data_IF_248904411118
#
_entry.id   IF_248904411118
#
_cell.length_a   1.000
_cell.length_b   1.000
_cell.length_c   1.000
_cell.angle_alpha   90.00
_cell.angle_beta   90.00
_cell.angle_gamma   90.00
#
_symmetry.space_group_name_H-M   'P 1'
#
loop_
_entity.id
_entity.type
_entity.pdbx_description
1 polymer ?
#
# COMPACT_ATOMS: atom_id res chain seq x y z
N UNK A 1 16.92 3.39 9.64
CA UNK A 1 17.42 4.45 9.08
C UNK A 1 15.98 5.45 9.28
N UNK A 2 16.91 6.84 9.21
CA UNK A 2 15.60 8.13 9.76
C UNK A 2 15.83 8.37 8.25
N UNK A 3 14.45 8.10 7.71
CA UNK A 3 14.34 8.96 6.48
C UNK A 3 13.18 10.61 6.83
N UNK A 4 13.53 11.07 6.05
CA UNK A 4 13.36 12.75 5.65
C UNK A 4 11.94 12.32 5.19
N UNK A 5 11.33 13.00 5.92
CA UNK A 5 9.51 13.45 5.21
C UNK A 5 9.74 13.85 3.83
N UNK A 6 10.23 15.51 3.85
CA UNK A 6 10.35 16.38 2.60
C UNK A 6 11.25 15.60 1.34
N UNK A 7 11.64 14.91 1.09
CA UNK A 7 12.21 14.38 0.34
C UNK A 7 11.64 12.66 -0.13
N UNK A 8 10.89 12.20 1.05
CA UNK A 8 9.82 11.60 0.40
C UNK A 8 8.74 11.89 -0.55
N UNK A 9 8.58 12.94 0.33
CA UNK A 9 7.24 13.66 -0.31
C UNK A 9 7.45 13.82 -1.90
N UNK A 10 8.76 14.56 -1.62
CA UNK A 10 9.25 14.71 -3.52
C UNK A 10 9.79 13.55 -4.04
N UNK A 11 9.97 12.56 -3.61
CA UNK A 11 10.48 11.50 -4.42
C UNK A 11 8.75 11.15 -4.72
N UNK A 12 7.80 10.99 -4.12
CA UNK A 12 6.82 10.41 -4.66
C UNK A 12 6.13 11.29 -5.54
N UNK A 13 6.10 12.41 -5.93
CA UNK A 13 5.77 13.49 -6.91
C UNK A 13 6.85 13.96 -8.16
N UNK A 14 8.01 13.87 -7.88
CA UNK A 14 8.69 14.01 -8.87
C UNK A 14 8.52 13.67 -9.83
N UNK A 15 9.29 14.35 -11.25
CA UNK A 15 9.16 13.42 -12.70
C UNK A 15 9.59 12.27 -13.06
N UNK A 16 10.22 11.30 -11.70
CA UNK A 16 10.86 10.09 -12.22
C UNK A 16 9.44 9.37 -12.46
N UNK A 17 9.97 8.06 -13.45
CA UNK A 17 8.77 7.46 -13.55
C UNK A 17 8.30 6.80 -12.68
N UNK A 18 7.15 6.00 -12.54
CA UNK A 18 5.96 5.03 -11.64
C UNK A 18 6.52 4.12 -12.84
N UNK A 19 7.07 3.11 -11.32
CA UNK A 19 6.59 1.46 -12.70
C UNK A 19 5.18 1.07 -12.31
N UNK A 20 4.43 1.51 -11.91
CA UNK A 20 2.85 1.24 -11.70
C UNK A 20 2.38 2.64 -11.32
N UNK A 21 0.76 2.79 -11.25
CA UNK A 21 -0.14 3.62 -10.36
C UNK A 21 -1.00 3.03 -10.91
N UNK A 22 -2.48 3.31 -9.84
CA UNK A 22 -3.70 3.25 -9.84
C UNK A 22 -4.25 2.78 -8.69
N UNK A 23 -6.00 3.03 -8.66
CA UNK A 23 -6.94 3.19 -7.78
C UNK A 23 -6.98 1.69 -6.72
N UNK A 24 -6.15 1.54 -5.48
CA UNK A 24 -6.78 0.33 -5.16
C UNK A 24 -7.38 0.74 -3.64
N UNK A 25 -7.90 -0.50 -2.88
CA UNK A 25 -8.88 -0.23 -1.44
C UNK A 25 -7.60 -0.49 -0.47
N UNK A 26 -7.32 0.59 0.35
CA UNK A 26 -6.17 0.09 1.43
C UNK A 26 -7.26 -0.12 2.66
N UNK A 27 -7.62 -1.25 3.65
CA UNK A 27 -7.64 -1.48 5.14
C UNK A 27 -6.92 0.25 5.96
N UNK A 28 -7.54 0.58 6.35
CA UNK A 28 -7.16 1.53 7.64
C UNK A 28 -6.67 0.75 9.03
N UNK A 29 -5.93 1.48 9.38
CA UNK A 29 -4.87 0.68 10.37
C UNK A 29 -5.60 0.80 11.57
N UNK A 30 -6.66 2.22 12.11
CA UNK A 30 -7.01 2.19 13.05
C UNK A 30 -8.50 1.70 12.88
N UNK A 31 -9.20 1.96 12.03
CA UNK A 31 -10.62 2.07 11.54
C UNK A 31 -10.80 0.95 10.05
N UNK A 32 -10.96 -0.13 10.52
CA UNK A 32 -11.30 -1.49 9.02
C UNK A 32 -11.73 -1.54 8.40
N UNK A 33 -12.42 -0.28 7.92
CA UNK A 33 -12.63 0.65 7.18
C UNK A 33 -11.71 0.54 5.26
N UNK A 34 -12.12 -0.44 4.27
CA UNK A 34 -11.33 -0.10 3.27
C UNK A 34 -11.78 1.16 2.51
N UNK A 35 -11.00 1.97 1.93
CA UNK A 35 -10.75 3.34 1.55
C UNK A 35 -9.73 3.34 0.24
N UNK A 36 -10.78 4.06 -0.65
CA UNK A 36 -9.99 3.51 -2.06
C UNK A 36 -8.96 4.84 -2.23
N UNK A 37 -7.78 4.79 -2.79
CA UNK A 37 -6.75 5.54 -2.30
C UNK A 37 -5.74 5.41 -4.19
N UNK A 38 -5.38 6.69 -4.45
CA UNK A 38 -4.09 6.56 -5.43
C UNK A 38 -2.91 6.17 -5.09
N UNK A 39 -2.66 4.98 -5.40
CA UNK A 39 -1.40 4.02 -5.53
C UNK A 39 -0.46 4.41 -6.72
N UNK A 40 1.50 4.92 -6.04
CA UNK A 40 2.24 4.91 -7.21
C UNK A 40 3.57 4.25 -6.75
N UNK A 41 4.02 3.37 -7.38
CA UNK A 41 5.00 2.37 -7.17
C UNK A 41 6.56 3.47 -7.70
N UNK A 42 7.31 3.35 -6.80
CA UNK A 42 8.89 3.96 -6.95
C UNK A 42 9.49 2.72 -6.75
N UNK A 43 10.14 2.32 -7.50
CA UNK A 43 11.25 0.70 -6.63
C UNK A 43 10.49 -0.03 -6.08
N UNK A 44 11.48 0.16 -4.28
CA UNK A 44 10.37 -0.44 -3.49
C UNK A 44 9.57 -0.10 -2.44
N UNK A 45 9.15 1.24 -2.93
CA UNK A 45 8.58 2.47 -2.30
C UNK A 45 6.76 2.27 -2.72
N UNK A 46 5.80 2.63 -2.31
CA UNK A 46 4.93 2.34 -2.39
C UNK A 46 4.06 3.41 -1.68
N UNK A 47 3.84 4.48 -2.49
CA UNK A 47 3.04 5.79 -1.98
C UNK A 47 1.89 5.53 -2.37
N UNK A 48 0.65 6.01 -1.41
CA UNK A 48 -0.42 6.48 -1.29
C UNK A 48 -0.94 7.89 -1.23
N UNK A 49 -2.24 8.27 -1.91
CA UNK A 49 -2.34 9.75 -2.26
C UNK A 49 -4.02 9.27 -1.50
N UNK A 50 -4.69 10.87 -1.22
CA UNK A 50 -6.18 10.82 -1.49
C UNK A 50 -6.82 10.61 -2.78
N UNK A 51 -6.18 11.12 -3.44
CA UNK A 51 -6.50 11.35 -5.14
C UNK A 51 -5.37 11.43 -6.23
N UNK A 52 -5.66 11.42 -7.02
CA UNK A 52 -4.51 11.30 -8.42
C UNK A 52 -3.80 12.63 -8.32
N UNK A 53 -4.95 13.75 -8.57
CA UNK A 53 -3.89 14.92 -8.31
C UNK A 53 -3.54 15.45 -6.80
N UNK A 54 -3.65 14.79 -6.09
CA UNK A 54 -2.87 15.35 -4.44
C UNK A 54 -1.48 15.57 -4.32
N UNK A 55 -0.83 16.49 -4.09
CA UNK A 55 0.42 16.85 -3.97
C UNK A 55 1.07 16.41 -2.55
N UNK A 56 0.43 15.82 -2.12
CA UNK A 56 0.89 15.39 -0.88
C UNK A 56 0.75 13.76 -0.64
N UNK A 57 1.84 13.01 -0.49
CA UNK A 57 1.15 11.57 -0.36
C UNK A 57 0.75 11.43 1.46
N UNK A 58 -0.21 10.31 1.35
CA UNK A 58 -0.75 10.28 2.86
C UNK A 58 0.44 9.64 3.57
N UNK A 59 0.48 8.58 2.92
CA UNK A 59 1.90 7.62 3.73
C UNK A 59 2.90 6.91 2.46
N UNK A 60 3.64 5.85 2.97
CA UNK A 60 4.30 4.98 2.01
C UNK A 60 4.62 3.60 2.71
N UNK A 61 4.26 2.86 1.87
CA UNK A 61 4.77 1.26 2.43
C UNK A 61 6.18 0.70 1.47
N UNK A 62 7.28 0.67 2.70
CA UNK A 62 8.92 0.01 2.38
C UNK A 62 8.15 -1.66 1.94
N UNK A 63 8.17 -1.76 0.58
CA UNK A 63 8.09 -3.34 -0.28
C UNK A 63 9.69 -3.88 0.31
N UNK A 64 9.79 -4.95 1.05
CA UNK A 64 10.30 -5.81 1.07
C UNK A 64 10.18 -6.81 1.03
N UNK A 65 11.28 -7.80 0.90
CA UNK A 65 11.31 -9.39 0.40
C UNK A 65 9.95 -9.92 1.15
N UNK A 66 9.10 -10.41 0.61
CA UNK A 66 8.07 -11.09 1.40
C UNK A 66 8.19 -12.79 1.53
N UNK A 67 8.73 -13.10 2.76
CA UNK A 67 8.80 -14.23 3.13
C UNK A 67 7.21 -15.04 2.35
N UNK A 68 7.59 -16.11 1.20
CA UNK A 68 5.99 -16.58 1.15
C UNK A 68 5.60 -17.29 2.59
N UNK A 69 4.79 -16.98 3.27
CA UNK A 69 3.80 -17.07 4.08
C UNK A 69 2.96 -18.61 3.27
N UNK A 70 3.77 -19.65 3.41
CA UNK A 70 2.58 -20.39 2.81
C UNK A 70 1.49 -20.65 3.87
N UNK A 71 0.43 -20.27 3.72
CA UNK A 71 -0.90 -20.49 4.95
C UNK A 71 -1.46 -19.29 4.60
N UNK A 72 -2.47 -20.57 2.97
CA UNK A 72 -4.04 -19.89 2.64
C UNK A 72 -4.71 -20.56 4.20
N UNK A 73 -5.47 -19.43 4.66
CA UNK A 73 -5.80 -19.94 5.96
C UNK A 73 -7.16 -20.67 5.18
N UNK A 74 -7.09 -21.49 5.93
CA UNK A 74 -7.91 -23.13 5.63
C UNK A 74 -9.41 -22.31 6.21
N UNK A 75 -10.03 -22.99 5.16
CA UNK A 75 -11.29 -22.42 5.17
C UNK A 75 -11.93 -23.73 6.70
N UNK A 76 -12.35 -22.98 8.13
CA UNK A 76 -12.86 -24.01 8.95
C UNK A 76 -14.11 -24.64 8.58
N UNK A 77 -13.69 -25.59 7.51
CA UNK A 77 -14.83 -26.60 7.35
C UNK A 77 -15.83 -26.97 8.39
N UNK A 78 -16.63 -26.42 9.55
CA UNK A 78 -17.54 -27.37 10.00
C UNK A 78 -18.46 -27.82 9.63
N UNK A 79 -18.28 -28.77 9.60
CA UNK A 79 -18.88 -30.31 10.14
C UNK A 79 -20.24 -30.83 9.17
N UNK A 80 -20.32 -31.82 8.38
CA UNK A 80 -21.19 -32.25 8.14
C UNK A 80 -21.40 -33.04 9.21
N UNK A 81 -23.15 -32.88 9.72
CA UNK A 81 -23.32 -33.76 11.46
C UNK A 81 -24.98 -33.59 11.52
N UNK A 82 -25.58 -34.04 10.52
CA UNK A 82 -26.77 -34.92 11.04
C UNK A 82 -27.74 -35.05 10.13
#
# INVERSE_FOLDING_TARGET
>A
MKLNERSLAFYATCDSPADNSGFLYKRGERHTAYHRRWFVLKGNMLFYFEERDSREPVGVIVLEVAVPTGEAAAGDGRGAGR
#
